data_IF_027346421117
#
_entry.id   IF_027346421117
#
_cell.length_a   1.000
_cell.length_b   1.000
_cell.length_c   1.000
_cell.angle_alpha   90.00
_cell.angle_beta   90.00
_cell.angle_gamma   90.00
#
_symmetry.space_group_name_H-M   'P 1'
#
loop_
_entity.id
_entity.type
_entity.pdbx_description
1 polymer ?
#
# COMPACT_ATOMS: atom_id res chain seq x y z
N UNK A 1 4.70 2.65 -5.33
CA UNK A 1 3.21 1.42 -5.58
C UNK A 1 2.13 2.24 -5.21
N UNK A 2 2.44 3.10 -4.39
CA UNK A 2 1.00 3.68 -4.30
C UNK A 2 0.58 4.42 -5.61
N UNK A 3 1.35 4.89 -6.56
CA UNK A 3 0.93 6.13 -7.77
C UNK A 3 0.17 4.65 -8.77
N UNK A 4 1.23 3.15 -8.51
CA UNK A 4 0.48 2.33 -9.83
C UNK A 4 -1.09 2.01 -9.39
N UNK A 5 -1.09 1.94 -7.81
CA UNK A 5 -2.30 1.45 -7.28
C UNK A 5 -3.50 2.52 -7.90
N UNK A 6 -2.95 3.70 -7.36
CA UNK A 6 -4.09 5.08 -8.00
C UNK A 6 -4.24 4.49 -9.57
N UNK A 7 -3.69 4.37 -10.21
CA UNK A 7 -3.92 4.42 -11.85
C UNK A 7 -4.10 3.14 -12.66
N UNK A 8 -3.86 2.11 -11.70
CA UNK A 8 -4.05 0.48 -12.60
C UNK A 8 -5.16 -0.49 -11.40
N UNK A 9 -5.32 0.01 -10.45
CA UNK A 9 -6.78 -0.80 -9.79
C UNK A 9 -7.16 -0.40 -10.05
N UNK A 10 -8.22 -1.73 -10.15
CA UNK A 10 -9.97 -2.06 -10.64
C UNK A 10 -11.43 -0.61 -9.38
N UNK A 11 -10.11 -0.95 -7.98
CA UNK A 11 -11.00 -0.11 -7.32
C UNK A 11 -11.42 1.36 -7.59
N UNK A 12 -12.67 1.70 -6.89
CA UNK A 12 -13.22 2.92 -7.43
C UNK A 12 -12.41 4.28 -6.78
N UNK A 13 -12.54 4.96 -7.82
CA UNK A 13 -12.07 6.29 -7.64
C UNK A 13 -12.67 7.40 -6.67
N UNK A 14 -12.10 7.60 -5.62
CA UNK A 14 -12.27 8.94 -5.13
C UNK A 14 -12.22 10.05 -5.60
N UNK A 15 -13.54 11.26 -5.53
CA UNK A 15 -13.75 12.49 -6.13
C UNK A 15 -12.90 13.18 -5.58
N UNK A 16 -11.95 13.56 -6.18
CA UNK A 16 -10.56 14.17 -5.42
C UNK A 16 -10.17 14.93 -6.94
N UNK A 17 -10.26 16.34 -6.73
CA UNK A 17 -10.00 17.00 -8.12
C UNK A 17 -8.22 17.13 -8.21
N UNK A 18 -7.99 17.01 -9.72
CA UNK A 18 -6.50 17.11 -9.80
C UNK A 18 -5.30 15.78 -9.06
N UNK A 19 -6.18 14.76 -8.49
CA UNK A 19 -5.31 13.91 -7.86
C UNK A 19 -6.26 12.46 -8.32
N UNK A 20 -5.23 11.30 -8.53
CA UNK A 20 -6.19 9.91 -8.95
C UNK A 20 -5.97 9.23 -7.46
N UNK A 21 -7.22 8.91 -6.75
CA UNK A 21 -6.72 8.21 -5.19
C UNK A 21 -7.86 7.07 -4.90
N UNK A 22 -7.72 6.12 -4.63
CA UNK A 22 -8.63 4.75 -4.52
C UNK A 22 -8.09 4.28 -3.37
N UNK A 23 -9.12 3.40 -2.75
CA UNK A 23 -8.59 2.77 -1.50
C UNK A 23 -7.35 2.26 -1.45
N UNK A 24 -6.90 0.90 -2.19
CA UNK A 24 -5.41 0.26 -2.25
C UNK A 24 -4.64 1.64 -2.41
N UNK A 25 -4.70 2.49 -2.72
CA UNK A 25 -3.59 3.61 -3.24
C UNK A 25 -2.89 4.32 -1.49
N UNK A 26 -4.62 4.96 -1.14
CA UNK A 26 -4.29 5.06 0.51
C UNK A 26 -3.58 4.36 1.61
N UNK A 27 -4.57 2.98 1.10
CA UNK A 27 -3.75 2.06 2.25
C UNK A 27 -2.25 1.63 2.16
N UNK A 28 -1.71 1.62 0.63
CA UNK A 28 -0.17 1.34 0.30
C UNK A 28 0.74 2.79 0.64
N UNK A 29 -0.15 3.96 0.79
CA UNK A 29 0.14 5.22 1.69
C UNK A 29 0.56 4.88 3.11
N UNK A 30 -0.91 4.74 3.42
CA UNK A 30 -0.47 4.75 4.95
C UNK A 30 0.30 3.65 5.84
N UNK A 31 0.53 2.49 5.10
CA UNK A 31 1.06 1.52 5.09
C UNK A 31 2.78 1.77 5.03
N UNK A 32 3.58 2.68 4.07
CA UNK A 32 4.32 2.99 4.41
C UNK A 32 4.80 4.36 4.87
N UNK A 33 3.77 4.86 5.55
CA UNK A 33 4.04 5.74 6.27
C UNK A 33 4.11 5.04 8.04
N UNK A 34 3.57 4.17 7.99
CA UNK A 34 3.50 3.36 9.23
C UNK A 34 4.66 2.60 9.30
N UNK A 35 5.54 1.94 8.12
CA UNK A 35 6.97 1.10 7.96
C UNK A 35 7.50 2.24 8.69
N UNK A 36 7.79 3.21 8.09
CA UNK A 36 8.49 4.24 8.21
C UNK A 36 8.72 5.15 9.45
N UNK A 37 7.25 5.14 10.38
CA UNK A 37 7.05 5.43 11.82
C UNK A 37 8.03 4.22 12.44
N UNK A 38 7.51 2.78 12.01
CA UNK A 38 8.53 2.06 13.07
C UNK A 38 9.97 1.76 13.01
N UNK A 39 10.29 1.96 11.69
CA UNK A 39 10.97 2.14 11.29
C UNK A 39 12.17 3.52 11.83
N UNK A 40 11.86 4.53 11.76
CA UNK A 40 12.48 5.51 13.40
C UNK A 40 12.18 5.31 14.44
N UNK A 41 11.07 4.50 14.88
CA UNK A 41 11.38 4.12 16.63
C UNK A 41 12.36 3.57 16.79
N UNK A 42 12.75 2.35 15.85
CA UNK A 42 14.14 1.38 16.28
C UNK A 42 15.39 2.44 15.97
N UNK A 43 15.47 3.08 14.98
CA UNK A 43 16.01 4.10 14.70
C UNK A 43 16.61 5.11 16.23
N UNK A 44 15.94 5.74 16.31
CA UNK A 44 16.00 6.52 17.29
C UNK A 44 16.31 5.84 18.88
N UNK A 45 15.96 4.29 18.76
CA UNK A 45 16.44 3.58 19.89
C UNK A 45 18.40 3.07 19.66
N UNK A 46 18.72 3.49 18.28
CA UNK A 46 19.57 3.30 18.13
C UNK A 46 20.00 1.79 18.15
N UNK A 47 18.60 0.96 17.38
CA UNK A 47 19.11 0.12 16.75
C UNK A 47 18.36 0.11 15.09
N UNK A 48 19.42 0.28 13.98
CA UNK A 48 19.51 0.67 12.76
C UNK A 48 18.99 -0.60 12.24
N UNK A 49 17.76 -0.76 11.69
CA UNK A 49 17.22 -1.91 10.67
C UNK A 49 17.70 -1.27 8.99
N UNK A 50 17.32 -2.44 8.05
CA UNK A 50 16.97 -2.38 7.02
C UNK A 50 15.79 -1.24 6.73
N UNK A 51 15.57 -0.27 6.07
CA UNK A 51 14.35 0.18 5.59
C UNK A 51 13.88 -0.18 4.95
N UNK A 52 14.14 -0.84 3.71
CA UNK A 52 13.37 -1.60 2.43
C UNK A 52 12.61 -2.83 2.98
N UNK A 53 12.92 -3.63 3.95
CA UNK A 53 11.46 -4.17 4.37
C UNK A 53 10.70 -3.42 5.40
N UNK A 54 10.83 -2.62 5.85
CA UNK A 54 9.64 -2.14 6.67
C UNK A 54 9.12 -0.98 6.14
N UNK A 55 9.45 -0.17 5.12
CA UNK A 55 8.61 0.73 4.12
C UNK A 55 8.13 -0.06 3.25
N UNK A 56 8.52 -1.15 2.08
CA UNK A 56 8.45 -2.17 1.54
C UNK A 56 7.06 -2.54 1.78
N UNK A 57 6.84 -3.69 3.05
CA UNK A 57 6.62 -4.34 3.46
C UNK A 57 5.57 -3.60 4.04
N UNK A 58 5.44 -2.49 4.77
CA UNK A 58 4.17 -1.65 5.25
C UNK A 58 3.43 -1.24 3.66
N UNK A 59 4.34 -0.47 2.93
CA UNK A 59 3.75 -0.31 1.27
C UNK A 59 2.39 -1.26 0.95
N UNK A 60 3.60 -2.67 0.78
CA UNK A 60 2.49 -4.62 0.29
C UNK A 60 1.48 -4.35 1.51
N UNK A 61 1.52 -4.87 2.93
CA UNK A 61 0.31 -4.57 3.58
C UNK A 61 -0.74 -4.02 3.28
N UNK A 62 -0.41 -2.18 3.28
CA UNK A 62 -1.23 -1.50 3.11
C UNK A 62 -2.30 -1.57 2.25
N UNK A 63 -1.47 -1.77 0.86
CA UNK A 63 -2.35 -2.08 -0.29
C UNK A 63 -3.03 -3.21 -0.31
N UNK A 64 -2.51 -4.24 0.13
CA UNK A 64 -3.47 -5.51 -0.07
C UNK A 64 -4.43 -5.39 1.20
N UNK A 65 -4.66 -4.81 2.47
CA UNK A 65 -5.68 -4.27 3.07
C UNK A 65 -6.74 -3.52 2.65
N UNK A 66 -6.45 -2.22 1.74
CA UNK A 66 -7.03 -1.32 0.93
C UNK A 66 -7.79 -2.15 -0.35
N UNK A 67 -7.29 -3.25 -0.40
CA UNK A 67 -7.60 -3.52 -1.45
C UNK A 67 -8.79 -4.34 -1.60
N UNK A 68 -8.96 -5.09 -0.12
CA UNK A 68 -9.64 -6.12 0.68
C UNK A 68 -10.98 -5.23 1.09
N UNK A 69 -10.99 -3.89 1.82
CA UNK A 69 -11.50 -3.35 1.87
C UNK A 69 -12.55 -2.98 1.72
N UNK A 70 -12.34 -2.71 -0.06
CA UNK A 70 -12.96 -2.46 -0.75
C UNK A 70 -13.96 -3.48 -1.85
N UNK A 71 -13.78 -4.94 -1.29
CA UNK A 71 -13.65 -5.80 -1.98
C UNK A 71 -13.13 -6.71 -3.09
N UNK A 72 -11.72 -6.08 -3.31
CA UNK A 72 -11.04 -6.59 -4.40
C UNK A 72 -10.28 -7.83 -3.70
N UNK A 73 -10.35 -8.90 -4.36
CA UNK A 73 -10.03 -10.30 -4.24
C UNK A 73 -8.05 -10.27 -3.82
N UNK A 74 -7.74 -11.22 -3.38
CA UNK A 74 -6.34 -11.04 -3.80
C UNK A 74 -5.79 -11.51 -4.95
N UNK A 75 -6.42 -12.47 -5.51
CA UNK A 75 -6.11 -12.95 -6.67
C UNK A 75 -6.15 -11.95 -7.51
N UNK A 76 -6.86 -10.90 -7.83
CA UNK A 76 -6.73 -9.28 -8.49
C UNK A 76 -5.64 -9.01 -8.04
N UNK A 77 -5.65 -8.60 -6.75
CA UNK A 77 -4.49 -7.84 -6.07
C UNK A 77 -3.14 -8.08 -6.46
N UNK A 78 -2.90 -9.40 -6.45
CA UNK A 78 -1.20 -9.98 -7.11
C UNK A 78 -1.72 -10.20 -8.45
N UNK A 79 -2.54 -9.90 -9.14
CA UNK A 79 -2.55 -9.79 -10.98
C UNK A 79 -2.48 -11.10 -11.20
N UNK A 80 -3.27 -12.16 -10.37
CA UNK A 80 -3.39 -13.97 -11.03
C UNK A 80 -4.55 -13.71 -11.74
N UNK A 81 -5.31 -13.63 -12.17
CA UNK A 81 -6.46 -13.58 -12.61
C UNK A 81 -6.53 -14.19 -13.95
N UNK A 82 -5.85 -13.99 -14.29
CA UNK A 82 -5.06 -14.67 -15.78
C UNK A 82 -5.02 -15.76 -16.09
N UNK A 83 -4.51 -16.59 -14.44
CA UNK A 83 -3.31 -17.77 -14.28
C UNK A 83 -4.34 -18.89 -13.59
N UNK A 84 -5.41 -18.44 -12.36
CA UNK A 84 -6.28 -19.22 -11.98
C UNK A 84 -7.53 -19.36 -12.93
#
# INVERSE_FOLDING_TARGET
MVASAAFFSSAPQYAVPVIELNAPALGALGGTLAGLLVLMSMVMKGKPHAGLPLLNGGAIGGYLLGALSVGIPLVEAFGLTGFL
#
